data_IF_302749225299
#
_entry.id   IF_302749225299
#
_cell.length_a   1.000
_cell.length_b   1.000
_cell.length_c   1.000
_cell.angle_alpha   90.00
_cell.angle_beta   90.00
_cell.angle_gamma   90.00
#
_symmetry.space_group_name_H-M   'P 1'
#
loop_
_entity.id
_entity.type
_entity.pdbx_description
1 polymer ?
#
# COMPACT_ATOMS: atom_id res chain seq x y z
N UNK A 1 -3.96 0.84 6.25
CA UNK A 1 -3.68 -0.71 5.91
C UNK A 1 -3.71 -1.15 4.64
N UNK A 2 -2.61 -1.04 3.77
CA UNK A 2 -2.58 -0.69 2.21
C UNK A 2 -2.03 -1.81 1.16
N UNK A 3 -1.92 -2.73 2.19
CA UNK A 3 -1.45 -4.17 1.63
C UNK A 3 -2.02 -5.55 1.68
N UNK A 4 -2.87 -5.74 0.92
CA UNK A 4 -3.50 -7.22 1.31
C UNK A 4 -2.50 -8.32 1.68
N UNK A 5 -1.86 -8.64 1.09
CA UNK A 5 -0.96 -9.71 1.21
C UNK A 5 -0.37 -9.62 2.43
N UNK A 6 0.09 -8.49 3.33
CA UNK A 6 0.99 -8.39 4.80
C UNK A 6 -0.10 -8.76 5.51
N UNK A 7 -1.45 -7.93 4.78
CA UNK A 7 -1.99 -8.23 6.72
C UNK A 7 -2.56 -9.68 6.66
N UNK A 8 -2.90 -10.49 5.72
CA UNK A 8 -3.10 -11.44 5.49
C UNK A 8 -2.34 -12.39 5.82
N UNK A 9 -1.23 -12.19 5.76
CA UNK A 9 -0.23 -13.16 6.67
C UNK A 9 -0.21 -12.91 8.12
N UNK A 10 0.02 -11.24 8.44
CA UNK A 10 0.16 -11.02 10.13
C UNK A 10 -1.26 -11.84 10.59
N UNK A 11 -2.20 -11.39 10.29
CA UNK A 11 -3.83 -11.96 10.37
C UNK A 11 -3.28 -13.45 10.66
N UNK A 12 -2.75 -14.69 9.62
CA UNK A 12 -3.14 -15.81 10.23
C UNK A 12 -1.95 -16.03 10.76
N UNK A 13 -0.70 -16.03 11.17
CA UNK A 13 0.60 -16.05 11.95
C UNK A 13 -0.22 -15.54 13.37
N UNK A 14 -0.96 -14.54 13.58
CA UNK A 14 -1.77 -14.41 14.92
C UNK A 14 -2.97 -14.88 15.55
N UNK A 15 -3.74 -15.55 14.31
CA UNK A 15 -4.80 -16.15 14.97
C UNK A 15 -4.21 -17.87 15.28
N UNK A 16 -3.06 -18.51 14.20
CA UNK A 16 -2.93 -19.96 14.12
C UNK A 16 -1.67 -20.07 15.37
N UNK A 17 -0.45 -19.16 15.62
CA UNK A 17 0.35 -19.47 16.02
C UNK A 17 1.19 -19.87 15.14
N UNK A 18 1.80 -19.65 14.04
CA UNK A 18 2.45 -19.94 12.45
C UNK A 18 3.46 -18.94 12.62
N UNK A 19 4.39 -19.78 12.13
CA UNK A 19 6.06 -18.74 11.47
C UNK A 19 5.46 -18.47 10.34
N UNK A 20 6.14 -17.34 9.77
CA UNK A 20 5.90 -16.24 8.94
C UNK A 20 6.39 -17.31 7.56
N UNK A 21 7.66 -17.92 7.79
CA UNK A 21 7.59 -18.99 6.32
C UNK A 21 6.63 -19.63 5.99
N UNK A 22 6.09 -20.66 7.16
CA UNK A 22 4.99 -21.72 6.65
C UNK A 22 3.64 -20.46 6.16
N UNK A 23 2.76 -19.54 7.12
CA UNK A 23 2.13 -18.63 6.71
C UNK A 23 2.08 -18.17 4.90
N UNK A 24 3.46 -17.30 4.83
CA UNK A 24 3.60 -17.21 3.22
C UNK A 24 3.39 -18.54 2.21
N UNK A 25 3.85 -19.58 2.50
CA UNK A 25 3.67 -20.76 2.26
C UNK A 25 2.08 -20.51 1.52
N UNK A 26 1.91 -21.16 2.47
CA UNK A 26 0.21 -20.90 2.50
C UNK A 26 -0.65 -19.63 1.57
N UNK A 27 -0.53 -18.85 2.07
CA UNK A 27 -0.51 -17.69 1.03
C UNK A 27 -0.27 -17.86 -0.49
N UNK A 28 0.98 -18.68 -0.81
CA UNK A 28 1.34 -18.72 -2.33
C UNK A 28 0.11 -19.46 -2.92
N UNK A 29 0.21 -20.69 -1.97
CA UNK A 29 -0.85 -21.85 -2.58
C UNK A 29 -1.88 -21.69 -2.88
N UNK A 30 -2.92 -20.42 -2.02
CA UNK A 30 -3.90 -19.95 -2.11
C UNK A 30 -3.95 -18.59 -3.26
N UNK A 31 -3.38 -18.36 -3.79
CA UNK A 31 -3.27 -16.99 -4.66
C UNK A 31 -3.17 -15.83 -4.04
N UNK A 32 -3.27 -15.57 -2.88
CA UNK A 32 -3.09 -14.52 -2.20
C UNK A 32 -1.85 -13.70 -2.24
N UNK A 33 -0.48 -14.30 -1.99
CA UNK A 33 0.93 -14.32 -2.08
C UNK A 33 1.18 -14.60 -3.86
N UNK A 34 1.95 -14.10 -4.55
CA UNK A 34 2.65 -13.91 -5.51
C UNK A 34 3.90 -14.61 -5.59
N UNK A 35 4.29 -15.78 -6.47
CA UNK A 35 5.84 -16.28 -6.47
C UNK A 35 6.79 -15.64 -5.62
N UNK A 36 6.74 -14.36 -6.53
CA UNK A 36 8.13 -13.18 -5.45
C UNK A 36 7.19 -12.16 -4.96
N UNK A 37 7.25 -12.33 -3.58
CA UNK A 37 6.02 -11.64 -2.43
C UNK A 37 6.91 -10.25 -2.31
N UNK A 38 8.11 -10.59 -2.31
CA UNK A 38 9.13 -9.22 -1.88
C UNK A 38 8.26 -7.70 -1.43
N UNK A 39 7.67 -7.07 -2.39
CA UNK A 39 7.06 -6.17 -2.54
C UNK A 39 6.15 -5.98 -1.48
N UNK A 40 5.56 -6.66 -1.25
CA UNK A 40 4.25 -6.96 -0.48
C UNK A 40 4.55 -6.72 1.53
N UNK A 41 5.79 -8.11 1.17
CA UNK A 41 6.03 -8.29 2.73
C UNK A 41 7.56 -7.79 3.50
N UNK A 42 8.10 -6.87 2.41
CA UNK A 42 9.14 -5.90 2.88
C UNK A 42 8.31 -3.96 3.20
N UNK A 43 7.50 -4.16 2.74
CA UNK A 43 6.74 -2.86 3.05
C UNK A 43 6.40 -2.17 1.66
N UNK A 44 7.22 -2.40 0.65
CA UNK A 44 7.39 -1.24 -0.39
C UNK A 44 6.20 -0.97 -1.14
N UNK A 45 5.34 -1.93 -1.40
CA UNK A 45 4.03 -1.56 -1.70
C UNK A 45 3.28 -0.32 -0.81
N UNK A 46 3.01 -0.99 0.69
CA UNK A 46 2.19 0.06 1.38
C UNK A 46 3.20 1.56 1.42
N UNK A 47 4.55 1.47 1.19
CA UNK A 47 5.09 2.71 1.18
C UNK A 47 5.08 3.76 -0.11
N UNK A 48 4.71 2.87 -1.05
CA UNK A 48 4.57 3.56 -2.42
C UNK A 48 2.94 4.15 -2.39
N UNK A 49 2.61 3.12 -1.95
CA UNK A 49 1.41 3.93 -1.79
C UNK A 49 1.16 5.14 -0.38
N UNK A 50 1.66 4.97 0.51
CA UNK A 50 2.05 6.22 1.54
C UNK A 50 2.29 7.44 1.03
N UNK A 51 3.30 7.71 0.21
CA UNK A 51 4.05 8.40 -0.81
C UNK A 51 2.62 9.06 -1.74
N UNK A 52 2.07 8.38 -2.39
CA UNK A 52 1.15 9.11 -3.35
C UNK A 52 0.29 9.67 -2.36
N UNK A 53 -0.49 9.09 -1.02
CA UNK A 53 -1.12 9.56 -0.03
C UNK A 53 -0.09 10.76 0.55
N UNK A 54 0.87 10.78 0.76
CA UNK A 54 1.36 12.32 1.05
C UNK A 54 1.36 13.03 0.35
N UNK A 55 1.60 12.64 -0.56
CA UNK A 55 1.53 13.97 -2.06
C UNK A 55 0.74 14.65 -1.86
N UNK A 56 -0.32 14.13 -2.49
CA UNK A 56 -1.81 14.52 -2.35
C UNK A 56 -1.78 15.78 -1.41
N UNK A 57 -1.72 15.53 -0.02
CA UNK A 57 -1.89 16.30 1.10
C UNK A 57 -1.08 17.39 1.44
N UNK A 58 0.20 17.01 1.08
CA UNK A 58 1.34 18.12 0.76
C UNK A 58 1.15 19.03 -0.06
N UNK A 59 0.73 19.01 -1.75
CA UNK A 59 0.37 19.90 -2.64
C UNK A 59 -0.50 20.36 -2.27
N UNK A 60 -1.83 20.10 -1.58
CA UNK A 60 -2.79 21.00 -0.91
C UNK A 60 -2.67 22.16 -0.09
N UNK A 61 -1.15 21.66 1.09
CA UNK A 61 -0.30 22.82 1.74
C UNK A 61 0.70 23.29 0.89
N UNK A 62 1.02 23.49 -0.22
CA UNK A 62 2.43 23.86 -1.28
C UNK A 62 3.69 23.69 -0.86
N UNK A 63 3.38 22.15 -0.05
CA UNK A 63 4.62 21.59 0.20
C UNK A 63 5.27 20.83 -0.79
N UNK A 64 6.97 20.33 -0.83
CA UNK A 64 7.66 19.64 -1.59
C UNK A 64 7.26 18.10 -1.42
N UNK A 65 7.32 17.45 -2.59
CA UNK A 65 6.59 16.22 -2.73
C UNK A 65 7.99 15.08 -2.58
N UNK A 66 7.59 14.25 -1.70
CA UNK A 66 8.08 13.11 -0.95
C UNK A 66 8.59 12.10 -2.23
N UNK A 67 9.68 11.40 -1.86
CA UNK A 67 9.79 9.99 -2.73
C UNK A 67 10.00 8.99 -2.27
N UNK A 68 10.00 7.39 -2.69
CA UNK A 68 10.18 6.57 -2.03
C UNK A 68 11.50 6.53 -0.69
N UNK A 69 12.81 7.33 -1.60
CA UNK A 69 13.70 7.06 -0.74
C UNK A 69 13.29 8.26 0.67
N UNK A 70 12.19 9.23 0.75
CA UNK A 70 12.35 9.77 1.79
C UNK A 70 11.31 8.80 2.76
N UNK A 71 10.80 7.76 2.79
CA UNK A 71 10.05 7.30 3.45
C UNK A 71 10.88 5.90 4.09
N UNK A 72 10.25 5.77 5.30
CA UNK A 72 11.17 4.66 6.62
C UNK A 72 10.50 3.43 5.98
N UNK A 73 10.98 2.31 6.25
CA UNK A 73 10.26 1.62 6.16
C UNK A 73 10.90 -0.07 6.48
N UNK A 74 9.72 -0.80 7.12
CA UNK A 74 10.44 -1.87 7.18
C UNK A 74 9.11 -3.07 7.55
N UNK A 75 9.78 -4.03 6.82
CA UNK A 75 8.59 -5.18 6.31
C UNK A 75 7.56 -6.05 7.55
N UNK A 76 7.47 -7.05 7.54
CA UNK A 76 6.94 -8.15 8.34
C UNK A 76 7.69 -9.27 8.29
N UNK A 77 8.83 -9.69 7.90
CA UNK A 77 9.64 -11.17 7.95
C UNK A 77 10.13 -11.75 9.11
N UNK A 78 10.58 -10.72 9.66
CA UNK A 78 11.47 -10.65 11.36
C UNK A 78 10.83 -10.57 12.19
N UNK A 79 9.34 -10.22 12.51
CA UNK A 79 7.90 -9.89 13.08
C UNK A 79 7.86 -11.85 14.25
N UNK A 80 8.80 -12.06 15.37
CA UNK A 80 8.29 -12.96 15.69
C UNK A 80 6.95 -13.44 16.33
N UNK A 81 6.36 -14.98 16.23
CA UNK A 81 5.18 -15.27 16.72
C UNK A 81 4.93 -14.81 17.97
N UNK A 82 5.93 -14.85 18.73
CA UNK A 82 6.01 -14.95 20.38
C UNK A 82 5.32 -13.09 20.63
N UNK A 83 6.08 -12.19 19.59
CA UNK A 83 5.19 -10.66 19.80
C UNK A 83 3.74 -10.41 18.90
N UNK A 84 3.53 -11.10 18.51
CA UNK A 84 2.09 -11.49 18.07
C UNK A 84 0.96 -11.98 19.22
N UNK A 85 1.29 -13.52 19.68
CA UNK A 85 1.02 -14.12 20.96
C UNK A 85 1.03 -12.97 22.12
N UNK A 86 1.97 -12.38 22.47
CA UNK A 86 1.76 -11.22 23.19
C UNK A 86 1.07 -9.97 23.02
N UNK A 87 0.52 -9.73 21.88
CA UNK A 87 -0.21 -8.97 21.62
C UNK A 87 -1.51 -8.85 21.83
N UNK A 88 -1.85 -9.96 21.47
CA UNK A 88 -3.39 -11.02 21.32
C UNK A 88 -3.61 -11.20 22.63
N UNK A 89 -2.72 -11.18 23.96
CA UNK A 89 -3.07 -11.16 25.52
C UNK A 89 -3.24 -9.89 25.89
N UNK A 90 -2.74 -9.16 25.62
CA UNK A 90 -3.07 -7.53 25.53
C UNK A 90 -4.18 -6.88 24.75
N UNK A 91 -5.11 -7.72 24.29
CA UNK A 91 -6.18 -7.50 23.24
C UNK A 91 -5.74 -6.12 22.34
N UNK A 92 -4.66 -6.66 21.25
CA UNK A 92 -4.14 -6.37 20.53
C UNK A 92 -3.62 -6.87 19.48
N UNK A 93 -3.46 -6.31 18.30
CA UNK A 93 -2.95 -7.05 16.91
C UNK A 93 -2.04 -6.09 16.58
N UNK A 94 -1.13 -7.11 15.78
CA UNK A 94 -0.34 -6.05 14.54
C UNK A 94 -0.57 -6.43 12.79
N UNK A 95 -0.64 -5.25 12.75
CA UNK A 95 -1.05 -4.46 11.35
C UNK A 95 -0.02 -3.96 10.33
N UNK A 96 0.74 -4.48 9.31
CA UNK A 96 1.73 -3.30 8.34
C UNK A 96 0.68 -1.80 8.08
N UNK A 97 1.30 -0.95 8.67
CA UNK A 97 0.62 0.16 8.46
C UNK A 97 1.32 1.51 7.81
N UNK A 98 1.25 1.72 6.73
CA UNK A 98 1.84 3.53 6.00
C UNK A 98 1.08 4.65 6.90
N UNK A 99 1.87 5.19 7.44
CA UNK A 99 1.41 6.42 8.65
C UNK A 99 2.22 7.43 7.35
N UNK A 100 1.15 8.38 6.54
CA UNK A 100 1.53 9.61 6.53
C UNK A 100 1.54 11.08 7.37
N UNK A 101 2.14 11.40 7.59
CA UNK A 101 2.22 12.99 8.41
C UNK A 101 3.06 13.88 8.24
N UNK A 102 3.27 15.06 8.67
CA UNK A 102 4.13 16.23 8.06
C UNK A 102 5.48 15.85 8.39
N UNK A 103 5.92 14.59 9.19
CA UNK A 103 7.29 14.26 9.25
C UNK A 103 7.72 13.50 8.30
N UNK A 104 7.10 13.17 7.18
CA UNK A 104 6.68 12.34 5.94
C UNK A 104 6.51 10.64 6.21
N UNK A 105 6.52 9.77 5.42
CA UNK A 105 6.18 8.49 4.94
C UNK A 105 7.16 7.45 6.19
N UNK A 106 6.29 6.70 7.18
CA UNK A 106 6.62 5.39 8.35
C UNK A 106 5.91 3.99 7.86
N UNK A 107 6.63 3.22 7.48
CA UNK A 107 5.50 1.95 7.13
C UNK A 107 6.34 1.01 8.00
N UNK A 108 5.84 -0.02 8.59
CA UNK A 108 6.09 -1.27 9.56
C UNK A 108 5.29 -1.43 10.14
N UNK A 109 5.32 -3.13 11.32
CA UNK A 109 4.28 -3.39 12.14
C UNK A 109 4.25 -2.36 13.39
N UNK A 110 2.99 -2.55 13.27
CA UNK A 110 1.74 -1.90 14.29
C UNK A 110 1.18 -2.42 15.13
N UNK A 111 1.56 -2.13 16.58
CA UNK A 111 -0.22 -2.63 17.61
C UNK A 111 -1.19 -1.86 17.34
N UNK A 112 -2.28 -2.35 16.74
CA UNK A 112 -3.92 -1.90 17.09
C UNK A 112 -4.80 -2.64 17.81
N UNK A 113 -5.83 -2.26 18.24
CA UNK A 113 -6.71 -2.86 19.44
C UNK A 113 -7.19 -4.02 18.32
N UNK A 114 -7.53 -5.38 18.88
CA UNK A 114 -7.94 -6.53 17.75
C UNK A 114 -9.66 -6.23 17.04
N UNK A 115 -10.09 -5.34 17.91
CA UNK A 115 -11.28 -5.09 17.71
C UNK A 115 -12.07 -3.39 17.08
N UNK A 116 -10.69 -3.44 17.23
CA UNK A 116 -10.63 -1.59 16.56
C UNK A 116 -10.95 -1.40 14.74
N UNK A 117 -11.30 -0.25 14.29
CA UNK A 117 -11.26 0.16 12.77
C UNK A 117 -9.76 -0.50 12.38
N UNK A 118 -9.03 -0.68 13.11
CA UNK A 118 -7.56 -0.81 11.96
C UNK A 118 -7.33 -2.17 11.95
N UNK A 119 -8.09 -3.17 12.71
CA UNK A 119 -7.81 -4.41 12.84
C UNK A 119 -8.46 -5.54 11.83
N UNK A 120 -8.79 -5.28 10.43
CA UNK A 120 -9.15 -5.11 9.22
C UNK A 120 -8.29 -6.58 9.16
N UNK A 121 -9.16 -7.88 8.83
CA UNK A 121 -9.09 -8.76 8.11
C UNK A 121 -8.65 -9.35 7.05
N UNK A 122 -8.23 -10.46 6.41
CA UNK A 122 -8.02 -11.44 4.86
C UNK A 122 -7.36 -9.58 3.72
N UNK A 123 -7.97 -9.74 2.91
CA UNK A 123 -7.34 -8.53 2.02
C UNK A 123 -8.18 -7.38 1.74
N UNK A 124 -8.95 -6.62 2.63
CA UNK A 124 -9.44 -5.73 2.81
C UNK A 124 -8.48 -4.80 3.02
N UNK A 125 -8.43 -3.33 2.72
CA UNK A 125 -7.76 -2.48 2.82
C UNK A 125 -8.71 -1.38 3.67
N UNK A 126 -7.45 -0.48 4.33
CA UNK A 126 -8.13 0.51 5.09
C UNK A 126 -7.31 1.63 5.36
N UNK A 127 -8.14 2.92 4.76
CA UNK A 127 -7.48 4.38 5.44
C UNK A 127 -7.77 5.07 6.67
N UNK A 128 -7.48 5.51 7.40
CA UNK A 128 -7.74 6.27 8.37
C UNK A 128 -7.08 7.52 7.85
N UNK A 129 -8.01 8.69 8.54
CA UNK A 129 -7.72 9.79 8.17
C UNK A 129 -8.22 10.71 9.50
N UNK A 130 -6.92 11.80 9.84
CA UNK A 130 -7.60 12.52 11.37
C UNK A 130 -7.66 13.81 10.38
N UNK A 131 -9.07 14.71 11.12
CA UNK A 131 -9.02 16.11 10.65
C UNK A 131 -9.25 16.82 12.05
N UNK A 132 -9.24 18.03 11.85
CA UNK A 132 -9.65 19.00 12.98
C UNK A 132 -10.58 19.13 13.32
N UNK A 133 -11.58 19.04 12.29
CA UNK A 133 -13.18 19.00 12.56
C UNK A 133 -14.06 18.04 12.74
N UNK A 134 -14.15 16.84 12.10
CA UNK A 134 -14.63 15.57 11.70
C UNK A 134 -14.37 15.06 12.39
N UNK A 135 -13.17 14.89 12.97
CA UNK A 135 -12.78 13.93 13.75
C UNK A 135 -11.93 12.88 12.68
N UNK A 136 -11.85 11.19 13.22
CA UNK A 136 -11.14 10.40 12.81
C UNK A 136 -12.29 9.61 11.69
N UNK A 137 -12.00 9.75 10.49
CA UNK A 137 -12.56 8.76 9.60
C UNK A 137 -12.11 7.81 9.35
N UNK A 138 -13.02 6.29 8.24
CA UNK A 138 -12.19 5.37 7.98
C UNK A 138 -13.03 5.31 6.80
N UNK A 139 -11.90 4.73 5.85
CA UNK A 139 -12.44 4.23 4.33
C UNK A 139 -11.88 3.00 4.47
N UNK A 140 -13.03 2.00 4.02
CA UNK A 140 -12.84 0.44 4.25
C UNK A 140 -13.28 -0.31 2.93
N UNK A 141 -12.57 -1.02 2.34
CA UNK A 141 -12.88 -1.42 1.29
C UNK A 141 -11.96 -2.30 0.63
N UNK A 142 -12.02 -3.46 -0.49
CA UNK A 142 -10.73 -4.37 -1.08
C UNK A 142 -10.10 -3.37 -2.09
N UNK A 143 -9.22 -3.92 -1.32
CA UNK A 143 -8.16 -2.51 -1.83
C UNK A 143 -6.70 -3.37 -3.42
N UNK A 144 -7.49 -4.76 -3.85
CA UNK A 144 -6.89 -5.37 -4.80
C UNK A 144 -7.84 -6.24 -5.59
N UNK A 145 -7.83 -6.35 -6.94
CA UNK A 145 -8.73 -7.57 -7.32
C UNK A 145 -9.05 -6.90 -8.44
N UNK A 146 -9.69 -7.91 -9.50
CA UNK A 146 -9.84 -7.30 -10.83
C UNK A 146 -11.25 -6.28 -11.32
N UNK A 147 -12.47 -6.53 -10.62
CA UNK A 147 -13.24 -5.60 -10.79
C UNK A 147 -12.91 -4.41 -9.93
N UNK A 148 -12.59 -4.45 -8.58
CA UNK A 148 -11.73 -3.46 -8.07
C UNK A 148 -11.29 -2.22 -8.47
N UNK A 149 -10.01 -2.91 -8.75
CA UNK A 149 -9.25 -1.95 -9.99
C UNK A 149 -10.00 -1.46 -11.08
N UNK A 150 -10.77 -2.31 -11.40
CA UNK A 150 -10.99 -1.48 -13.11
C UNK A 150 -12.88 -0.59 -12.77
N UNK A 151 -13.21 -0.59 -11.39
CA UNK A 151 -13.99 0.55 -10.90
C UNK A 151 -13.16 1.83 -10.72
N UNK A 152 -12.47 1.27 -10.32
CA UNK A 152 -11.46 2.85 -10.21
C UNK A 152 -11.04 3.73 -11.13
N UNK A 153 -10.66 2.88 -11.73
CA UNK A 153 -10.04 3.47 -13.45
C UNK A 153 -11.19 3.54 -14.47
N UNK A 154 -12.18 3.09 -14.61
CA UNK A 154 -13.46 3.68 -15.07
C UNK A 154 -13.92 4.91 -14.65
N UNK A 155 -14.32 5.43 -12.94
CA UNK A 155 -14.86 6.17 -12.64
C UNK A 155 -13.35 7.35 -12.96
N UNK A 156 -12.20 6.83 -13.03
CA UNK A 156 -10.99 8.21 -13.55
C UNK A 156 -11.14 8.27 -14.83
N UNK A 157 -11.75 7.47 -15.68
CA UNK A 157 -11.70 7.82 -16.71
C UNK A 157 -12.86 8.17 -17.35
N UNK A 158 -14.16 8.17 -16.70
CA UNK A 158 -15.61 9.10 -16.63
C UNK A 158 -15.39 10.49 -16.29
N UNK A 159 -14.62 10.77 -15.61
CA UNK A 159 -13.64 12.44 -15.00
C UNK A 159 -13.52 13.22 -16.14
N UNK A 160 -12.88 12.35 -17.24
CA UNK A 160 -11.85 12.97 -18.16
C UNK A 160 -12.81 14.01 -19.33
N UNK A 161 -12.91 15.11 -19.68
CA UNK A 161 -13.36 16.00 -20.61
C UNK A 161 -13.57 15.16 -21.43
N UNK A 162 -15.20 15.11 -22.23
CA UNK A 162 -15.22 14.79 -23.75
C UNK A 162 -14.10 14.86 -24.53
N UNK A 163 -13.43 13.76 -25.56
CA UNK A 163 -12.35 13.70 -26.69
C UNK A 163 -12.09 15.15 -27.75
N UNK A 164 -13.32 15.53 -27.51
CA UNK A 164 -13.81 17.32 -28.82
C UNK A 164 -13.06 17.93 -27.53
N UNK A 165 -13.09 18.68 -26.40
CA UNK A 165 -12.29 19.65 -25.77
C UNK A 165 -11.01 18.89 -26.43
N UNK A 166 -10.33 20.52 -26.60
CA UNK A 166 -8.74 19.88 -27.00
C UNK A 166 -7.84 20.37 -25.64
N UNK A 167 -7.98 19.56 -24.73
CA UNK A 167 -7.50 19.39 -23.68
C UNK A 167 -5.91 18.95 -24.00
N UNK A 168 -5.25 19.88 -23.77
CA UNK A 168 -3.64 20.12 -23.44
C UNK A 168 -3.25 19.27 -21.76
N UNK A 169 -2.90 17.86 -22.05
CA UNK A 169 -3.66 16.97 -20.93
C UNK A 169 -1.76 17.89 -20.43
N UNK A 170 -1.62 18.92 -19.44
CA UNK A 170 -0.44 19.34 -18.77
C UNK A 170 -0.55 17.79 -18.20
N UNK A 171 0.68 17.51 -18.28
CA UNK A 171 1.55 16.54 -17.33
C UNK A 171 2.52 17.05 -16.86
N UNK A 172 1.98 16.94 -15.50
CA UNK A 172 2.34 17.72 -14.54
C UNK A 172 3.40 16.61 -13.49
N UNK A 173 4.83 16.06 -14.21
CA UNK A 173 5.61 15.32 -14.26
C UNK A 173 5.47 15.24 -12.38
N UNK A 174 5.35 14.35 -11.45
CA UNK A 174 5.32 14.43 -10.38
C UNK A 174 6.72 14.33 -9.85
N UNK A 175 7.43 15.39 -9.08
CA UNK A 175 8.65 15.27 -8.63
C UNK A 175 9.56 13.65 -8.14
N UNK A 176 7.90 13.00 -7.76
CA UNK A 176 8.43 11.55 -7.28
C UNK A 176 8.90 10.54 -8.04
N UNK A 177 8.45 10.83 -9.36
CA UNK A 177 8.89 9.92 -10.27
C UNK A 177 10.38 10.05 -11.36
N UNK A 178 11.15 10.55 -9.91
CA UNK A 178 12.58 10.58 -10.28
C UNK A 178 12.58 9.34 -10.27
N UNK A 179 13.54 8.42 -11.75
CA UNK A 179 13.80 6.86 -11.45
C UNK A 179 13.63 5.75 -12.24
N UNK A 180 12.20 6.38 -12.78
CA UNK A 180 11.31 5.47 -13.69
C UNK A 180 11.62 5.64 -15.07
N UNK A 181 12.09 5.35 -16.30
CA UNK A 181 12.13 5.63 -17.82
C UNK A 181 10.50 5.13 -18.42
N UNK A 182 9.61 6.16 -18.65
CA UNK A 182 8.44 5.85 -19.09
C UNK A 182 8.86 5.61 -20.60
N UNK A 183 7.96 4.79 -20.55
CA UNK A 183 7.85 4.27 -22.39
C UNK A 183 6.12 5.09 -22.56
N UNK A 184 6.08 5.74 -23.96
CA UNK A 184 4.69 6.02 -24.36
C UNK A 184 4.89 5.32 -25.63
N UNK A 185 3.71 4.27 -25.41
CA UNK A 185 3.13 3.58 -26.88
C UNK A 185 1.70 3.36 -26.82
N UNK A 186 1.57 3.53 -28.54
CA UNK A 186 0.01 3.81 -28.54
C UNK A 186 -1.40 2.83 -27.26
N UNK A 187 -0.67 2.53 -26.84
CA UNK A 187 -1.92 1.38 -26.59
C UNK A 187 -1.07 0.58 -25.26
N UNK A 188 -1.03 0.91 -24.42
CA UNK A 188 0.24 0.04 -23.58
C UNK A 188 1.00 1.03 -22.53
N UNK A 189 0.51 0.83 -20.87
CA UNK A 189 1.93 1.19 -20.03
C UNK A 189 1.44 0.20 -18.93
N UNK A 190 3.41 0.51 -19.09
CA UNK A 190 4.15 -0.92 -18.32
C UNK A 190 5.20 0.12 -17.33
N UNK A 191 5.51 -0.70 -15.93
CA UNK A 191 6.53 -0.31 -15.15
C UNK A 191 7.28 -1.37 -15.38
N UNK A 192 8.68 -1.12 -15.40
CA UNK A 192 9.86 -1.87 -15.52
C UNK A 192 10.90 -1.37 -15.10
N UNK A 193 11.22 -2.31 -14.17
CA UNK A 193 12.55 -2.07 -13.14
C UNK A 193 14.08 -1.81 -14.28
N UNK A 194 14.50 -0.90 -14.07
CA UNK A 194 16.02 -0.62 -14.59
C UNK A 194 16.72 -1.51 -14.94
N UNK A 195 16.85 -2.84 -15.81
CA UNK A 195 17.46 -3.95 -16.17
C UNK A 195 18.59 -3.54 -16.91
N UNK A 196 19.65 -3.79 -16.91
CA UNK A 196 20.88 -3.19 -17.96
C UNK A 196 20.86 -4.19 -19.20
N UNK A 197 21.07 -3.87 -20.38
CA UNK A 197 20.97 -4.50 -21.31
C UNK A 197 21.30 -5.65 -21.97
N UNK A 198 21.92 -6.90 -21.11
CA UNK A 198 22.74 -7.71 -21.25
C UNK A 198 22.10 -8.96 -20.57
N UNK A 199 21.79 -9.74 -21.43
CA UNK A 199 21.35 -11.11 -21.69
C UNK A 199 19.50 -11.55 -21.80
N UNK A 200 19.45 -11.45 -23.16
CA UNK A 200 18.45 -12.08 -23.83
C UNK A 200 19.32 -13.42 -24.03
#
# INVERSE_FOLDING_TARGET
MLNGTANFVLSRMAAEGLSYDHVLAEAQELGVAEADPTFDVDGTDAALKGVIVANVLREARGEDALSLSDAEVAGIEDLPVSALSLAGDDGRTVRLIAEASPDGVRVGPRLVTQNGTLAVTGTQNIVQVETAHAGRLNLSGHGAGGPETASAVLSDVGRLPPAEARTTVRWHKPPYAAGFRWYVSKWFYGVLPNVSPQRL
#
